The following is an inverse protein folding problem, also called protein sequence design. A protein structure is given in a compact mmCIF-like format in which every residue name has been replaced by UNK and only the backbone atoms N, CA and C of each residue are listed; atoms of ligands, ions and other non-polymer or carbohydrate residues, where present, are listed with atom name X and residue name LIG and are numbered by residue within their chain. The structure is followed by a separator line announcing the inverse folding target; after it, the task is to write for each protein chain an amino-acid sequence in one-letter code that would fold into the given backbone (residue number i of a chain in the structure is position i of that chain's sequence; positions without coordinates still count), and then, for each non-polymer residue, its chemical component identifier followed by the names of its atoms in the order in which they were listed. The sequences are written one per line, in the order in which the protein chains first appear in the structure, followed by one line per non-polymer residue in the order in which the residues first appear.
data_IF_968057653958
#
_entry.id   IF_968057653958
#
_cell.length_a   1.000
_cell.length_b   1.000
_cell.length_c   1.000
_cell.angle_alpha   90.00
_cell.angle_beta   90.00
_cell.angle_gamma   90.00
#
_symmetry.space_group_name_H-M   'P 1'
#
loop_
_entity.id
_entity.type
_entity.pdbx_description
1 polymer ?
#
# COMPACT_ATOMS: atom_id res chain seq x y z
N UNK A 1 0.47 -37.01 -0.42
CA UNK A 1 0.02 -35.57 -0.16
C UNK A 1 -0.43 -34.97 0.66
N UNK A 2 0.48 -33.77 0.58
CA UNK A 2 1.29 -32.93 1.18
C UNK A 2 -0.34 -32.01 1.66
N UNK A 3 -0.74 -31.49 3.24
CA UNK A 3 -1.83 -30.85 3.34
C UNK A 3 -0.75 -29.50 3.38
N UNK A 4 -0.63 -28.65 2.66
CA UNK A 4 -0.32 -27.07 2.64
C UNK A 4 -0.85 -26.47 4.28
N UNK A 5 -0.56 -25.59 4.61
CA UNK A 5 -0.49 -25.05 5.81
C UNK A 5 -1.70 -23.93 5.25
N UNK A 6 -2.57 -24.10 6.27
CA UNK A 6 -4.08 -23.51 5.72
C UNK A 6 -4.02 -21.98 6.26
N UNK A 7 -3.46 -20.95 5.34
CA UNK A 7 -3.66 -20.32 5.59
C UNK A 7 -4.99 -19.39 4.86
N UNK A 8 -5.90 -18.46 5.90
CA UNK A 8 -7.04 -18.81 5.69
C UNK A 8 -7.59 -17.03 6.24
N UNK A 9 -8.40 -16.31 5.43
CA UNK A 9 -10.01 -16.24 5.81
C UNK A 9 -10.64 -17.04 5.46
N UNK A 10 -11.70 -17.78 5.28
CA UNK A 10 -12.90 -18.04 4.47
C UNK A 10 -13.10 -16.93 3.69
N UNK A 11 -13.56 -17.07 2.20
CA UNK A 11 -14.13 -16.84 1.42
C UNK A 11 -15.68 -16.33 1.89
N UNK A 12 -15.54 -15.37 2.96
CA UNK A 12 -16.94 -14.88 3.50
C UNK A 12 -17.01 -14.27 4.80
N UNK A 13 -16.23 -12.82 4.55
CA UNK A 13 -16.32 -11.95 5.61
C UNK A 13 -17.37 -11.04 5.15
N UNK A 14 -18.43 -11.03 5.66
CA UNK A 14 -19.54 -10.49 5.55
C UNK A 14 -19.34 -8.94 5.36
N UNK A 15 -19.05 -8.02 4.52
CA UNK A 15 -19.03 -6.97 3.83
C UNK A 15 -19.41 -6.14 4.79
N UNK A 16 -19.46 -5.26 5.67
CA UNK A 16 -19.96 -4.33 6.82
C UNK A 16 -20.37 -3.37 6.47
N UNK A 17 -21.42 -2.54 6.18
CA UNK A 17 -21.59 -1.39 5.08
C UNK A 17 -20.85 -0.37 5.17
N UNK A 18 -20.77 0.62 4.55
CA UNK A 18 -20.23 1.63 4.93
C UNK A 18 -20.42 2.40 5.85
N UNK A 19 -19.52 2.79 6.57
CA UNK A 19 -20.17 3.60 8.08
C UNK A 19 -20.69 5.17 7.67
N UNK A 20 -22.05 5.41 8.16
CA UNK A 20 -22.52 6.45 8.35
C UNK A 20 -22.02 7.15 9.36
N UNK A 21 -21.17 8.11 9.60
CA UNK A 21 -20.84 8.75 10.56
C UNK A 21 -20.97 10.25 10.42
N UNK A 22 -21.41 11.01 11.30
CA UNK A 22 -21.45 12.95 11.13
C UNK A 22 -20.68 13.34 11.89
N UNK A 23 -19.97 12.74 13.31
CA UNK A 23 -18.25 13.26 13.65
C UNK A 23 -17.39 12.20 13.51
N UNK A 24 -16.16 12.96 13.57
CA UNK A 24 -14.73 12.26 13.52
C UNK A 24 -15.02 10.87 14.77
N UNK A 25 -14.43 9.43 14.25
CA UNK A 25 -14.28 8.71 14.77
C UNK A 25 -12.56 7.90 15.07
N UNK A 26 -12.83 8.56 16.50
CA UNK A 26 -11.08 7.00 16.35
C UNK A 26 -10.58 6.36 16.46
N UNK A 27 -9.90 6.13 15.22
CA UNK A 27 -9.77 4.55 14.70
C UNK A 27 -8.05 4.37 15.31
N UNK A 28 -7.82 2.93 15.80
CA UNK A 28 -6.76 2.49 16.30
C UNK A 28 -6.48 1.69 14.79
N UNK A 29 -4.95 1.89 14.28
CA UNK A 29 -4.78 1.22 13.21
C UNK A 29 -3.29 0.64 13.00
N UNK A 30 -2.77 -0.24 12.23
CA UNK A 30 -1.78 -0.62 11.91
C UNK A 30 -1.63 -0.20 10.28
N UNK A 31 -0.31 1.12 10.43
CA UNK A 31 0.07 1.65 9.07
C UNK A 31 0.77 0.32 8.03
N UNK A 32 0.15 -0.18 6.82
CA UNK A 32 0.80 -0.91 6.40
C UNK A 32 1.16 -0.11 5.13
N UNK A 33 1.04 0.20 4.16
CA UNK A 33 1.75 1.12 3.30
C UNK A 33 1.55 2.25 2.97
N UNK A 34 2.22 2.62 2.17
CA UNK A 34 2.08 4.48 1.71
C UNK A 34 1.99 4.32 0.06
N UNK A 35 1.46 4.77 -0.56
CA UNK A 35 1.62 5.08 -1.86
C UNK A 35 2.80 6.05 -2.42
N UNK A 36 3.69 6.00 -3.39
CA UNK A 36 3.33 7.16 -3.94
C UNK A 36 3.06 8.21 -4.67
N UNK A 37 3.62 9.17 -3.75
CA UNK A 37 2.44 10.84 -3.95
C UNK A 37 2.47 11.18 -5.92
N UNK A 38 1.17 11.70 -5.70
CA UNK A 38 0.65 12.36 -6.87
C UNK A 38 0.07 13.37 -7.28
N UNK A 39 0.28 14.47 -8.02
CA UNK A 39 0.10 15.29 -8.19
C UNK A 39 -1.97 15.47 -8.22
N UNK A 40 -2.55 16.43 -7.44
CA UNK A 40 -4.25 16.48 -7.44
C UNK A 40 -4.10 18.13 -7.48
N UNK A 41 -5.26 18.08 -8.59
CA UNK A 41 -5.77 19.57 -8.65
C UNK A 41 -6.39 20.19 -7.40
N UNK A 42 -6.86 19.41 -6.70
CA UNK A 42 -7.63 19.74 -5.28
C UNK A 42 -6.67 20.02 -4.07
N UNK A 43 -5.57 19.00 -3.68
CA UNK A 43 -5.22 18.69 -2.79
C UNK A 43 -3.81 19.01 -2.80
N UNK A 44 -3.17 19.27 -3.91
CA UNK A 44 -1.68 19.32 -4.41
C UNK A 44 -0.85 18.31 -4.70
N UNK A 45 -0.67 17.86 -3.32
CA UNK A 45 0.46 16.60 -3.32
C UNK A 45 0.29 15.63 -2.36
N UNK A 46 -0.83 14.54 -2.97
CA UNK A 46 -1.57 13.82 -2.24
C UNK A 46 -1.05 12.42 -2.11
N UNK A 47 -1.27 11.37 -1.08
CA UNK A 47 -1.11 9.89 -1.03
C UNK A 47 -2.32 9.55 -0.59
N UNK A 48 -2.32 8.20 -1.10
CA UNK A 48 -3.57 6.90 -0.08
C UNK A 48 -2.35 6.55 0.61
N UNK A 49 -2.96 6.11 1.87
CA UNK A 49 -2.25 5.47 3.06
C UNK A 49 -3.55 4.14 3.30
N UNK A 50 -2.79 2.61 3.31
CA UNK A 50 -3.35 1.62 2.72
C UNK A 50 -2.94 1.50 4.85
N UNK A 51 -3.69 0.58 5.75
CA UNK A 51 -4.04 0.31 7.23
C UNK A 51 -4.54 -0.71 7.01
N UNK A 52 -4.76 -1.22 8.20
CA UNK A 52 -5.42 -2.24 8.85
C UNK A 52 -6.21 -1.67 10.19
N UNK A 53 -7.50 -1.03 10.60
CA UNK A 53 -8.18 -1.22 11.45
C UNK A 53 -8.18 -2.45 12.61
N UNK A 54 -7.92 -1.64 13.86
CA UNK A 54 -7.55 -3.69 14.46
C UNK A 54 -8.56 -3.38 15.77
N UNK A 55 -9.81 -2.31 15.99
CA UNK A 55 -10.70 -2.73 17.05
C UNK A 55 -12.09 -1.78 16.78
N UNK A 56 -12.81 -1.63 17.25
CA UNK A 56 -13.78 -0.49 17.34
C UNK A 56 -13.34 1.04 17.65
N UNK A 57 -14.49 1.32 16.08
CA UNK A 57 -15.14 1.21 15.58
C UNK A 57 -14.91 0.32 14.23
N UNK A 58 -14.32 0.29 13.61
CA UNK A 58 -14.08 -0.46 12.02
C UNK A 58 -12.40 -1.40 12.62
N UNK A 59 -12.84 -2.70 11.87
CA UNK A 59 -12.28 -3.45 11.65
C UNK A 59 -11.71 -3.88 10.24
N UNK A 60 -10.39 -4.26 10.27
CA UNK A 60 -10.17 -4.73 8.51
C UNK A 60 -9.61 -3.44 7.31
N UNK A 61 -9.72 -3.87 6.69
CA UNK A 61 -8.52 -2.46 5.94
C UNK A 61 -9.26 -1.51 5.59
N UNK A 62 -8.40 -0.18 5.91
CA UNK A 62 -8.70 0.99 5.55
C UNK A 62 -7.62 1.83 4.68
N UNK A 63 -8.23 2.87 4.04
CA UNK A 63 -7.51 3.67 3.13
C UNK A 63 -7.77 4.91 3.74
N UNK A 64 -6.66 5.53 3.72
CA UNK A 64 -6.76 7.14 4.35
C UNK A 64 -6.31 8.13 3.25
N UNK A 65 -7.04 8.85 2.80
CA UNK A 65 -7.03 10.07 1.85
C UNK A 65 -8.11 11.01 2.18
N UNK A 66 -7.27 12.26 1.54
CA UNK A 66 -5.79 12.36 1.40
C UNK A 66 -4.86 12.69 2.89
N UNK A 67 -4.01 11.51 2.26
CA UNK A 67 -2.70 12.07 3.27
C UNK A 67 -2.01 13.33 2.69
N UNK A 68 -1.00 13.98 3.07
CA UNK A 68 -0.13 15.14 2.43
C UNK A 68 1.50 14.26 2.13
N UNK A 69 1.55 14.55 1.02
CA UNK A 69 3.21 13.80 0.89
C UNK A 69 4.47 14.70 2.18
N UNK A 70 4.24 15.55 2.48
CA UNK A 70 5.12 15.84 3.30
C UNK A 70 4.89 15.14 4.68
N UNK A 71 3.61 14.65 5.08
CA UNK A 71 3.50 14.00 6.25
C UNK A 71 4.07 12.00 6.06
N UNK A 72 3.87 11.90 4.79
CA UNK A 72 5.05 11.08 4.77
C UNK A 72 6.63 10.68 4.74
N UNK A 73 7.31 12.11 4.17
CA UNK A 73 8.45 12.17 4.19
C UNK A 73 8.77 12.55 5.88
N UNK A 74 8.13 12.71 6.59
CA UNK A 74 8.42 13.05 8.09
C UNK A 74 7.70 11.83 8.60
N UNK A 75 8.89 10.62 8.79
CA UNK A 75 9.05 9.54 9.69
C UNK A 75 8.68 9.98 11.15
N UNK A 76 8.86 11.13 11.27
CA UNK A 76 8.49 11.71 13.26
C UNK A 76 6.71 11.33 13.56
N UNK A 77 6.37 11.66 12.07
CA UNK A 77 4.38 11.47 12.16
C UNK A 77 4.22 10.13 12.18
N UNK A 78 4.46 9.10 11.17
CA UNK A 78 4.33 7.50 11.60
C UNK A 78 5.25 7.08 9.99
N UNK A 79 5.16 5.76 10.63
CA UNK A 79 6.09 4.62 10.06
C UNK A 79 4.95 3.28 9.35
N UNK A 80 5.62 2.66 8.48
CA UNK A 80 5.10 1.58 8.47
C UNK A 80 5.12 0.11 9.62
N UNK A 81 4.18 -0.04 9.74
CA UNK A 81 4.35 -1.06 10.54
C UNK A 81 4.16 -0.30 12.06
N UNK A 82 3.75 1.03 12.14
CA UNK A 82 3.24 1.55 13.28
C UNK A 82 1.82 1.54 13.56
N UNK A 83 1.63 1.27 14.83
CA UNK A 83 0.19 1.41 15.27
C UNK A 83 0.17 2.84 16.00
N UNK A 84 -1.35 3.22 15.33
CA UNK A 84 -2.01 4.48 15.61
C UNK A 84 -2.66 5.24 16.15
N UNK A 85 -3.20 6.05 16.87
CA UNK A 85 -4.82 6.42 16.67
C UNK A 85 -4.74 7.21 16.06
N UNK A 86 -5.77 8.02 15.39
CA UNK A 86 -6.26 9.30 14.54
C UNK A 86 -7.78 9.55 14.89
N UNK A 87 -8.36 10.87 14.47
CA UNK A 87 -9.78 10.71 14.37
C UNK A 87 -9.70 10.90 12.29
N UNK A 88 -11.09 9.93 12.33
CA UNK A 88 -10.80 9.66 11.08
C UNK A 88 -12.78 9.91 10.63
N UNK A 89 -12.95 10.41 9.03
CA UNK A 89 -14.59 10.50 9.09
C UNK A 89 -14.79 9.67 7.61
N UNK A 90 -15.61 8.88 7.87
CA UNK A 90 -15.92 7.67 6.44
C UNK A 90 -15.78 8.93 5.02
N UNK A 91 -15.83 8.65 3.80
CA UNK A 91 -14.87 9.62 3.21
C UNK A 91 -16.06 9.34 2.21
N UNK A 92 -17.49 10.60 2.03
CA UNK A 92 -18.10 10.94 1.13
C UNK A 92 -18.67 10.70 -0.07
N UNK A 93 -17.26 10.86 -1.12
CA UNK A 93 -17.38 10.87 -2.44
C UNK A 93 -16.51 9.72 -2.71
N UNK A 94 -16.17 9.01 -2.01
CA UNK A 94 -15.58 7.81 -2.45
C UNK A 94 -16.45 6.60 -2.04
N UNK A 95 -17.04 5.42 -2.68
CA UNK A 95 -17.63 4.86 -2.48
C UNK A 95 -17.36 3.30 -2.06
N UNK A 96 -15.94 3.46 -2.12
CA UNK A 96 -15.17 2.51 -1.17
C UNK A 96 -15.36 2.22 0.36
N UNK A 97 -16.05 1.13 0.54
CA UNK A 97 -16.14 0.98 2.22
C UNK A 97 -15.07 1.44 3.13
N UNK A 98 -13.84 1.25 2.90
CA UNK A 98 -13.13 1.01 3.77
C UNK A 98 -12.32 3.11 3.51
N UNK A 99 -12.86 3.65 2.81
CA UNK A 99 -12.26 4.74 2.80
C UNK A 99 -12.62 5.91 3.51
N UNK A 100 -11.60 6.41 4.26
CA UNK A 100 -11.68 7.20 4.89
C UNK A 100 -10.61 8.46 4.84
N UNK A 101 -11.67 9.49 5.47
CA UNK A 101 -10.61 10.61 5.47
C UNK A 101 -9.85 11.18 7.04
N UNK A 102 -8.49 10.87 7.01
CA UNK A 102 -8.16 11.48 8.19
C UNK A 102 -8.02 13.09 8.60
N UNK A 103 -8.27 13.21 10.04
CA UNK A 103 -7.87 14.31 10.49
C UNK A 103 -6.11 14.00 11.37
N UNK A 104 -5.13 14.61 9.94
CA UNK A 104 -3.84 14.59 10.37
C UNK A 104 -3.02 14.67 11.91
N UNK A 105 -3.87 15.97 12.06
CA UNK A 105 -2.84 16.43 13.30
C UNK A 105 -3.60 15.77 14.73
N UNK A 106 -4.20 14.73 14.45
CA UNK A 106 -4.80 13.63 15.22
C UNK A 106 -3.70 13.10 15.48
N UNK A 107 -2.87 12.32 14.64
CA UNK A 107 -2.37 10.83 14.98
C UNK A 107 -0.86 11.22 15.99
N UNK A 108 -1.55 9.64 16.59
CA UNK A 108 -0.21 9.60 17.72
C UNK A 108 -0.01 8.16 17.48
N UNK A 109 1.27 8.11 18.16
CA UNK A 109 1.86 6.72 17.41
C UNK A 109 1.88 6.24 18.82
N UNK A 110 1.46 5.04 18.90
CA UNK A 110 1.36 4.01 20.20
C UNK A 110 2.75 3.46 20.38
N UNK A 111 3.07 2.59 18.88
CA UNK A 111 4.32 1.91 19.08
C UNK A 111 4.72 1.48 17.47
N UNK A 112 5.83 1.11 17.50
CA UNK A 112 6.11 0.65 16.23
C UNK A 112 6.69 -1.09 16.57
N UNK A 113 5.93 -1.88 15.17
CA UNK A 113 5.91 -3.42 15.36
C UNK A 113 7.27 -3.47 14.86
N UNK A 114 8.41 -3.63 15.54
CA UNK A 114 9.65 -3.87 14.95
C UNK A 114 10.18 -5.42 14.22
N UNK A 115 9.58 -6.16 15.29
CA UNK A 115 9.69 -7.69 14.87
C UNK A 115 8.73 -8.25 13.45
N UNK A 116 8.79 -9.31 13.24
CA UNK A 116 7.89 -9.83 12.34
C UNK A 116 6.94 -10.65 12.94
N UNK A 117 7.03 -11.09 14.18
CA UNK A 117 5.97 -11.84 14.51
C UNK A 117 4.96 -11.19 15.33
N UNK A 118 4.61 -9.98 16.20
CA UNK A 118 3.18 -9.31 15.91
C UNK A 118 3.10 -8.71 14.35
N UNK A 119 3.83 -8.75 13.91
CA UNK A 119 3.18 -8.40 11.98
C UNK A 119 2.66 -9.07 11.52
N UNK A 120 2.87 -10.47 11.70
CA UNK A 120 2.49 -11.74 10.97
C UNK A 120 1.02 -12.21 11.68
N UNK A 121 1.11 -12.14 13.36
CA UNK A 121 0.13 -12.09 13.65
C UNK A 121 -1.09 -11.51 13.07
N UNK A 122 -1.42 -10.08 13.12
CA UNK A 122 -2.18 -9.48 12.48
C UNK A 122 -2.33 -9.20 11.21
N UNK A 123 -1.44 -10.18 10.63
CA UNK A 123 -0.72 -9.28 8.80
C UNK A 123 -1.24 -10.76 8.55
N UNK A 124 -0.64 -12.07 8.37
CA UNK A 124 -0.86 -13.36 7.81
C UNK A 124 -2.02 -13.88 7.53
N UNK A 125 -3.24 -13.82 8.64
CA UNK A 125 -4.47 -13.81 8.55
C UNK A 125 -5.78 -12.86 7.37
N UNK A 126 -5.16 -11.84 6.41
CA UNK A 126 -5.73 -11.52 5.80
C UNK A 126 -4.75 -11.34 4.10
N UNK A 127 -4.51 -12.42 4.15
CA UNK A 127 -3.52 -12.71 2.98
C UNK A 127 -4.41 -14.05 2.27
N UNK A 128 -4.97 -12.75 1.22
CA UNK A 128 -5.61 -13.68 0.21
C UNK A 128 -4.97 -14.09 -1.00
N UNK A 129 -5.62 -15.61 -1.49
CA UNK A 129 -4.19 -16.33 -2.63
C UNK A 129 -4.98 -16.09 -3.93
N UNK A 130 -5.91 -15.09 -3.89
CA UNK A 130 -6.17 -14.64 -6.10
C UNK A 130 -6.29 -13.15 -6.09
N UNK A 131 -5.31 -12.96 -6.77
CA UNK A 131 -5.26 -11.54 -7.30
C UNK A 131 -6.42 -11.54 -8.47
N UNK A 132 -7.17 -12.81 -9.53
CA UNK A 132 -8.16 -13.06 -10.01
C UNK A 132 -9.00 -13.17 -9.62
N UNK A 133 -9.53 -13.11 -8.56
CA UNK A 133 -10.63 -13.37 -7.99
C UNK A 133 -10.76 -12.13 -7.55
N UNK A 134 -10.04 -11.61 -6.86
CA UNK A 134 -10.19 -9.70 -6.59
C UNK A 134 -10.51 -8.72 -8.09
N UNK A 135 -9.86 -9.05 -9.16
CA UNK A 135 -10.17 -8.23 -10.12
C UNK A 135 -11.43 -8.62 -10.68
N UNK A 136 -11.92 -9.84 -10.20
CA UNK A 136 -13.20 -10.61 -11.00
C UNK A 136 -14.43 -9.16 -10.02
N UNK A 137 -14.63 -9.71 -8.69
CA UNK A 137 -15.06 -8.94 -7.93
C UNK A 137 -15.28 -7.60 -8.41
N UNK A 138 -13.93 -6.83 -8.29
CA UNK A 138 -14.67 -5.41 -8.61
C UNK A 138 -14.96 -5.26 -10.34
N UNK A 139 -14.93 -6.15 -10.64
CA UNK A 139 -15.77 -6.40 -12.36
C UNK A 139 -17.12 -6.36 -11.96
N UNK A 140 -17.92 -7.49 -11.34
CA UNK A 140 -18.88 -7.59 -11.07
C UNK A 140 -19.45 -6.44 -9.73
N UNK A 141 -18.80 -6.25 -9.21
CA UNK A 141 -19.45 -5.19 -7.98
C UNK A 141 -18.34 -4.01 -7.94
N UNK A 142 -18.55 -2.34 -7.91
CA UNK A 142 -17.87 -1.43 -7.75
C UNK A 142 -17.48 -1.17 -6.30
N UNK A 143 -18.34 -1.30 -5.41
CA UNK A 143 -18.31 -1.83 -4.05
C UNK A 143 -17.34 -2.68 -3.58
N UNK A 144 -16.88 -3.43 -4.24
CA UNK A 144 -15.98 -4.58 -4.07
C UNK A 144 -14.65 -4.10 -3.25
N UNK A 145 -13.91 -4.91 -2.03
CA UNK A 145 -12.55 -4.32 -1.92
C UNK A 145 -11.56 -3.99 -2.95
N UNK A 146 -11.09 -2.51 -2.40
CA UNK A 146 -10.56 -1.91 -3.46
C UNK A 146 -9.00 -2.24 -2.58
N UNK A 147 -8.70 -2.49 -1.62
CA UNK A 147 -7.67 -2.90 -1.28
C UNK A 147 -7.36 -4.25 -0.51
N UNK A 148 -5.94 -4.72 -0.88
CA UNK A 148 -5.93 -6.19 -0.32
C UNK A 148 -4.20 -6.64 0.41
N UNK A 149 -4.19 -7.42 0.52
CA UNK A 149 -2.90 -8.65 0.74
C UNK A 149 -2.72 -9.28 -0.18
N UNK A 150 -1.86 -9.63 -1.42
CA UNK A 150 -2.00 -11.43 -2.04
C UNK A 150 -1.23 -12.17 -2.24
N UNK A 151 -1.04 -13.28 -1.89
CA UNK A 151 -0.25 -14.04 -2.19
C UNK A 151 0.50 -14.13 -3.29
N UNK A 152 1.61 -14.16 -3.44
CA UNK A 152 2.60 -14.40 -4.60
C UNK A 152 2.95 -15.44 -4.63
N UNK A 153 2.63 -16.43 -5.43
CA UNK A 153 2.87 -18.18 -5.54
C UNK A 153 4.23 -17.58 -6.71
N UNK A 154 4.34 -16.71 -7.74
CA UNK A 154 6.22 -16.89 -8.63
C UNK A 154 6.03 -15.65 -8.90
N UNK A 155 7.40 -15.30 -9.16
CA UNK A 155 7.79 -13.63 -9.44
C UNK A 155 8.85 -14.21 -11.01
N UNK A 156 7.87 -13.54 -11.51
CA UNK A 156 8.80 -13.84 -13.35
C UNK A 156 10.05 -12.81 -13.28
N UNK A 157 9.41 -11.78 -12.29
CA UNK A 157 10.62 -10.21 -12.19
C UNK A 157 10.02 -8.82 -12.16
N UNK A 158 10.67 -7.94 -12.04
CA UNK A 158 10.66 -6.28 -11.78
C UNK A 158 11.41 -5.99 -12.74
N UNK A 159 10.30 -4.90 -14.09
CA UNK A 159 11.27 -4.42 -14.56
C UNK A 159 11.18 -2.89 -14.21
N UNK A 160 12.01 -2.67 -14.07
CA UNK A 160 12.24 -0.70 -13.53
C UNK A 160 12.89 -0.46 -15.12
N UNK A 161 11.75 0.45 -15.81
CA UNK A 161 12.44 1.71 -16.49
C UNK A 161 12.39 3.34 -15.99
N UNK A 162 13.41 3.61 -16.71
CA UNK A 162 12.93 5.14 -16.82
C UNK A 162 11.99 6.00 -16.28
N UNK A 163 11.29 6.86 -16.23
CA UNK A 163 10.11 7.04 -16.56
C UNK A 163 9.97 8.17 -17.41
N UNK A 164 9.07 8.54 -17.72
CA UNK A 164 9.25 10.15 -18.73
C UNK A 164 8.65 10.76 -17.24
N UNK A 165 9.19 12.28 -16.86
CA UNK A 165 8.61 13.38 -15.84
C UNK A 165 7.27 13.72 -16.19
N UNK A 166 6.84 14.32 -14.87
CA UNK A 166 5.51 14.89 -15.18
C UNK A 166 5.02 15.51 -16.39
N UNK A 167 3.36 14.67 -16.50
CA UNK A 167 3.02 15.47 -17.86
C UNK A 167 2.34 16.43 -17.97
N UNK A 168 2.38 17.30 -19.17
CA UNK A 168 1.69 18.85 -19.10
C UNK A 168 0.55 19.11 -17.85
N UNK A 169 -0.37 18.23 -17.96
CA UNK A 169 -1.22 18.42 -17.18
C UNK A 169 -0.80 18.33 -15.62
N UNK A 170 -0.44 17.28 -15.32
CA UNK A 170 0.56 17.05 -13.93
C UNK A 170 1.11 18.59 -13.38
N UNK A 171 1.58 19.04 -14.69
CA UNK A 171 2.79 19.71 -14.19
C UNK A 171 1.79 21.28 -13.62
N UNK A 172 1.04 21.07 -14.95
CA UNK A 172 -0.16 22.36 -14.48
C UNK A 172 -1.06 22.06 -13.02
N UNK A 173 -1.39 20.96 -12.55
CA UNK A 173 -1.51 20.84 -11.43
C UNK A 173 -0.61 21.19 -9.70
N UNK A 174 0.42 20.86 -9.99
CA UNK A 174 1.50 21.14 -9.62
C UNK A 174 1.53 22.65 -9.24
N UNK A 175 1.61 23.39 -10.53
CA UNK A 175 1.82 24.80 -10.53
C UNK A 175 0.21 25.91 -9.88
N UNK A 176 -0.34 25.14 -10.22
CA UNK A 176 -1.61 26.04 -9.60
C UNK A 176 -1.90 25.67 -8.33
N UNK A 177 -1.61 24.64 -7.91
CA UNK A 177 -1.88 24.29 -6.46
C UNK A 177 -0.31 24.89 -5.35
N UNK A 178 0.98 25.24 -6.49
CA UNK A 178 1.35 26.05 -5.36
C UNK A 178 1.56 27.87 -5.55
N UNK A 179 0.84 28.23 -6.92
CA UNK A 179 0.43 29.42 -6.39
C UNK A 179 -1.08 29.97 -5.33
N UNK A 180 -1.89 29.33 -5.00
CA UNK A 180 -2.92 29.08 -4.06
C UNK A 180 -1.76 29.03 -3.09
N UNK A 181 -1.02 27.99 -2.56
CA UNK A 181 -0.08 28.22 -1.37
C UNK A 181 0.75 29.29 -1.58
N UNK A 182 0.81 30.04 -2.01
CA UNK A 182 2.28 31.15 -1.87
C UNK A 182 1.20 32.22 -1.79
N UNK A 183 0.15 32.38 -2.00
CA UNK A 183 -1.32 33.27 -2.02
C UNK A 183 -1.60 33.37 -0.18
N UNK A 184 -1.09 32.16 0.51
CA UNK A 184 -1.38 32.13 1.97
C UNK A 184 -0.51 31.99 3.00
N UNK A 185 0.80 31.43 2.63
CA UNK A 185 2.31 31.06 3.27
C UNK A 185 3.06 31.35 2.23
N UNK A 186 3.96 32.26 2.10
CA UNK A 186 5.37 32.37 1.73
C UNK A 186 6.06 31.65 1.61
N UNK A 187 6.20 30.26 2.61
CA UNK A 187 7.36 29.93 2.60
C UNK A 187 7.90 28.73 1.96
N UNK A 188 8.80 29.08 1.18
CA UNK A 188 9.35 28.12 -0.08
C UNK A 188 9.14 26.01 -0.43
N UNK A 189 8.25 25.69 -0.61
CA UNK A 189 8.11 24.60 -0.83
C UNK A 189 8.33 24.16 -2.63
N UNK A 190 8.75 23.31 -2.00
CA UNK A 190 9.71 22.78 -3.62
C UNK A 190 8.81 21.73 -4.55
N UNK A 191 8.77 22.31 -5.66
CA UNK A 191 7.56 21.38 -6.45
C UNK A 191 7.75 19.63 -6.16
N UNK A 192 6.66 19.21 -6.39
CA UNK A 192 6.74 17.43 -5.92
C UNK A 192 7.47 16.92 -7.42
N UNK A 193 9.04 16.03 -7.21
CA UNK A 193 9.56 15.52 -8.14
C UNK A 193 9.24 14.46 -8.62
N UNK A 194 9.17 14.46 -10.27
CA UNK A 194 8.88 12.78 -10.51
C UNK A 194 9.41 11.97 -10.33
N UNK A 195 9.32 10.58 -9.98
CA UNK A 195 9.92 9.81 -9.71
C UNK A 195 10.96 9.40 -11.10
N UNK A 196 12.35 9.03 -11.07
CA UNK A 196 13.41 8.72 -11.95
C UNK A 196 12.72 7.46 -12.73
N UNK A 197 12.47 6.56 -12.12
CA UNK A 197 12.33 5.39 -12.58
C UNK A 197 10.87 4.67 -11.83
N UNK A 198 9.85 4.02 -12.98
CA UNK A 198 9.11 3.42 -12.85
C UNK A 198 9.51 1.89 -12.59
N UNK A 199 8.49 0.99 -11.42
CA UNK A 199 8.75 -0.27 -11.74
C UNK A 199 7.69 -0.95 -11.79
N UNK A 200 7.56 -2.05 -12.62
CA UNK A 200 6.50 -3.21 -12.80
C UNK A 200 6.68 -4.82 -12.49
N UNK A 201 5.83 -5.32 -11.76
CA UNK A 201 6.32 -6.49 -11.41
C UNK A 201 5.73 -7.63 -12.73
N UNK A 202 6.21 -8.97 -12.99
CA UNK A 202 4.84 -9.91 -13.24
C UNK A 202 5.22 -11.33 -12.24
N UNK A 203 3.92 -11.82 -11.95
CA UNK A 203 3.96 -12.24 -11.02
C UNK A 203 2.50 -13.03 -11.24
N UNK A 204 2.78 -14.70 -10.86
CA UNK A 204 1.27 -15.46 -10.57
C UNK A 204 1.01 -15.51 -9.31
N UNK A 205 -0.71 -14.97 -8.68
CA UNK A 205 -0.94 -15.54 -7.80
C UNK A 205 -1.22 -16.83 -7.56
N UNK A 206 -1.77 -17.16 -5.86
CA UNK A 206 -1.89 -18.30 -5.82
C UNK A 206 -3.40 -19.46 -6.67
N UNK A 207 -3.75 -18.73 -7.58
CA UNK A 207 -4.58 -18.91 -8.22
C UNK A 207 -4.18 -19.99 -9.50
N UNK A 208 -4.74 -21.41 -9.21
CA UNK A 208 -4.46 -22.48 -9.80
C UNK A 208 -4.30 -21.95 -11.54
N UNK A 209 -5.86 -21.13 -12.05
CA UNK A 209 -5.82 -20.92 -13.11
C UNK A 209 -5.09 -19.78 -13.86
N UNK A 210 -4.55 -19.03 -12.69
CA UNK A 210 -3.79 -17.88 -13.03
C UNK A 210 -2.50 -17.53 -14.18
N UNK A 211 -2.96 -16.77 -15.39
CA UNK A 211 -2.16 -16.94 -16.17
C UNK A 211 -0.79 -15.55 -16.37
N UNK A 212 -0.73 -15.09 -14.76
CA UNK A 212 -0.03 -14.28 -14.69
C UNK A 212 -0.77 -12.61 -14.51
N UNK A 213 0.08 -11.89 -13.74
CA UNK A 213 -0.29 -10.66 -13.70
C UNK A 213 0.85 -9.69 -13.99
N UNK A 214 1.03 -8.54 -14.30
CA UNK A 214 1.67 -7.66 -14.41
C UNK A 214 0.59 -5.76 -14.03
N UNK A 215 1.12 -5.93 -13.15
CA UNK A 215 1.24 -4.49 -11.90
C UNK A 215 2.26 -3.56 -12.15
N UNK A 216 2.24 -2.35 -11.85
CA UNK A 216 3.09 -1.43 -11.34
C UNK A 216 3.21 -1.23 -10.12
N UNK A 217 4.12 -1.03 -9.77
CA UNK A 217 4.56 -0.68 -7.94
C UNK A 217 4.53 0.76 -7.68
N UNK A 218 3.45 1.60 -7.14
CA UNK A 218 2.89 2.49 -6.46
C UNK A 218 3.69 2.73 -5.26
N UNK A 219 4.72 2.03 -4.59
CA UNK A 219 5.39 2.58 -3.00
C UNK A 219 6.09 3.55 -3.21
N UNK A 220 5.97 4.30 -1.98
CA UNK A 220 6.75 5.12 -1.33
C UNK A 220 8.19 4.84 -1.00
N UNK A 221 8.12 3.53 -0.54
CA UNK A 221 9.68 3.28 -0.63
C UNK A 221 10.32 3.00 -1.60
N UNK A 222 9.98 2.56 -2.46
CA UNK A 222 10.52 2.57 -3.92
C UNK A 222 10.93 4.03 -4.70
N UNK A 223 10.58 4.53 -4.35
CA UNK A 223 10.57 6.24 -4.32
C UNK A 223 11.61 6.74 -3.50
N UNK A 224 11.22 6.85 -1.90
CA UNK A 224 12.24 7.39 -1.44
C UNK A 224 13.62 6.86 -1.71
N UNK A 225 14.00 5.18 -1.47
CA UNK A 225 14.81 4.79 -2.46
C UNK A 225 15.70 5.53 -3.29
N UNK A 226 14.87 5.57 -4.68
CA UNK A 226 15.66 6.10 -5.59
C UNK A 226 16.12 7.41 -5.43
N UNK A 227 15.51 8.48 -4.59
CA UNK A 227 15.47 9.67 -4.39
C UNK A 227 17.23 9.32 -3.07
N UNK A 228 17.51 8.69 -2.22
CA UNK A 228 18.69 8.39 -1.85
C UNK A 228 19.67 8.14 -2.63
N UNK A 229 19.47 8.02 -3.75
CA UNK A 229 20.37 6.88 -4.60
C UNK A 229 20.43 8.20 -6.24
N UNK A 230 20.22 9.68 -5.70
CA UNK A 230 19.92 10.61 -6.87
C UNK A 230 21.43 10.82 -7.27
N UNK A 231 22.44 10.44 -6.16
CA UNK A 231 24.05 10.47 -6.99
C UNK A 231 24.45 9.27 -7.94
N UNK A 232 23.76 8.43 -8.25
CA UNK A 232 24.27 7.32 -9.02
C UNK A 232 23.83 7.51 -10.44
N UNK A 233 24.08 6.63 -11.09
CA UNK A 233 24.03 6.29 -12.50
C UNK A 233 22.68 5.89 -12.59
N UNK A 234 22.26 5.85 -14.10
CA UNK A 234 20.46 4.86 -14.09
C UNK A 234 20.72 3.64 -13.63
N UNK A 235 22.48 2.95 -14.30
CA UNK A 235 22.43 1.57 -14.19
C UNK A 235 22.44 1.06 -12.47
N UNK A 236 23.31 1.92 -12.12
CA UNK A 236 24.01 1.78 -10.32
C UNK A 236 22.11 1.85 -9.87
N UNK A 237 21.34 2.93 -10.10
CA UNK A 237 20.12 2.84 -8.88
C UNK A 237 19.47 2.00 -9.92
N UNK A 238 19.16 1.47 -10.80
CA UNK A 238 18.49 0.68 -11.37
C UNK A 238 18.57 -1.02 -10.84
N UNK A 239 19.83 -1.42 -11.04
CA UNK A 239 20.45 -2.18 -9.78
C UNK A 239 20.00 -2.90 -8.74
N UNK A 240 20.32 -1.31 -7.65
CA UNK A 240 19.92 -1.12 -6.44
C UNK A 240 18.54 -1.32 -6.00
N UNK A 241 18.19 -0.70 -7.00
CA UNK A 241 16.40 -1.01 -7.06
C UNK A 241 15.96 -2.38 -7.11
N UNK A 242 16.61 -3.35 -8.33
CA UNK A 242 15.61 -4.47 -8.31
C UNK A 242 16.38 -5.56 -7.08
N UNK A 243 18.25 -5.16 -6.90
CA UNK A 243 18.14 -5.89 -5.84
C UNK A 243 17.59 -5.57 -4.35
N UNK A 244 16.90 -4.65 -4.45
CA UNK A 244 15.94 -3.84 -3.14
C UNK A 244 14.62 -5.00 -2.93
N UNK A 245 14.09 -4.32 -3.66
CA UNK A 245 12.69 -5.07 -4.77
C UNK A 245 13.12 -6.93 -4.94
N UNK A 246 13.14 -6.88 -5.81
CA UNK A 246 13.14 -8.35 -6.44
C UNK A 246 14.15 -9.33 -5.80
N UNK A 247 15.42 -9.00 -5.47
CA UNK A 247 16.47 -10.17 -4.47
C UNK A 247 16.29 -10.14 -2.91
N UNK A 248 16.09 -9.29 -2.97
CA UNK A 248 15.99 -9.10 -0.90
C UNK A 248 14.71 -9.29 -0.59
N UNK A 249 13.71 -8.53 -1.32
CA UNK A 249 12.04 -8.39 -0.65
C UNK A 249 11.55 -9.91 -1.26
N UNK A 250 12.03 -10.98 -2.04
CA UNK A 250 11.17 -11.69 -3.04
C UNK A 250 11.70 -13.12 -2.45
N UNK A 251 13.30 -12.90 -1.59
CA UNK A 251 14.16 -13.83 -2.00
C UNK A 251 13.50 -15.65 -1.51
N UNK A 252 13.97 -16.49 -1.97
CA UNK A 252 12.94 -17.85 -1.87
C UNK A 252 12.82 -18.15 -0.11
N UNK A 253 13.71 -17.29 0.65
CA UNK A 253 13.44 -17.35 2.33
C UNK A 253 11.95 -16.85 2.57
N UNK A 254 10.99 -16.18 1.59
CA UNK A 254 10.48 -15.33 2.14
C UNK A 254 8.94 -15.40 1.94
N UNK A 255 7.78 -15.68 2.58
CA UNK A 255 6.42 -15.58 2.46
C UNK A 255 6.32 -14.24 1.87
N UNK A 256 6.06 -14.74 0.31
CA UNK A 256 5.52 -12.71 -0.09
C UNK A 256 4.46 -12.32 -0.84
N UNK A 257 3.91 -11.54 -0.36
CA UNK A 257 2.69 -11.01 -0.48
C UNK A 257 3.03 -9.60 -0.77
N UNK A 258 1.76 -9.06 -1.96
CA UNK A 258 1.75 -7.56 -2.69
C UNK A 258 0.55 -7.20 -1.50
N UNK A 259 0.41 -5.53 -1.50
CA UNK A 259 -0.10 -5.09 -0.84
C UNK A 259 -0.67 -4.45 -2.24
N UNK A 260 -2.08 -4.64 -2.73
CA UNK A 260 -2.38 -4.29 -3.86
C UNK A 260 -3.58 -3.32 -3.60
N UNK A 261 -3.31 -1.80 -4.72
CA UNK A 261 -4.72 -1.17 -4.36
C UNK A 261 -5.21 -0.63 -5.28
N UNK A 262 -6.72 -0.17 -5.33
CA UNK A 262 -7.27 0.33 -7.14
C UNK A 262 -7.07 1.77 -7.13
N UNK A 263 -7.70 2.60 -7.57
CA UNK A 263 -7.95 4.18 -7.53
C UNK A 263 -9.56 4.58 -7.94
N UNK A 264 -9.89 5.03 -7.17
CA UNK A 264 -11.64 5.15 -7.51
C UNK A 264 -11.88 5.77 -9.04
N UNK A 265 -11.31 6.41 -9.56
CA UNK A 265 -11.27 6.54 -10.98
C UNK A 265 -11.12 5.39 -12.03
N UNK A 266 -10.75 4.54 -11.16
CA UNK A 266 -10.07 3.09 -12.48
C UNK A 266 -9.68 1.80 -11.09
N UNK A 267 -11.62 1.62 -10.58
CA UNK A 267 -11.50 0.47 -9.50
C UNK A 267 -11.19 -0.70 -10.40
N UNK A 268 -11.39 -1.25 -11.65
CA UNK A 268 -10.70 -2.42 -12.22
C UNK A 268 -9.38 -2.55 -12.31
N UNK A 269 -8.70 -1.51 -12.22
CA UNK A 269 -7.13 -1.43 -11.97
C UNK A 269 -6.45 -1.47 -10.97
N UNK A 270 -5.71 -2.38 -10.47
CA UNK A 270 -4.65 -2.55 -9.40
C UNK A 270 -3.36 -2.46 -9.70
N UNK A 271 -2.45 -1.50 -8.36
CA UNK A 271 -1.48 -1.26 -8.61
C UNK A 271 -0.90 -1.95 -7.15
N UNK A 272 0.80 -2.04 -7.25
CA UNK A 272 0.81 -2.53 -6.06
C UNK A 272 1.87 -1.52 -5.22
N UNK A 273 0.97 -1.35 -4.23
CA UNK A 273 1.26 -0.35 -3.35
C UNK A 273 2.75 -0.74 -2.27
N UNK A 274 2.99 -2.19 -1.92
CA UNK A 274 4.20 -2.31 -1.39
C UNK A 274 4.48 -3.53 -1.65
N UNK A 275 5.26 -4.34 -0.78
CA UNK A 275 5.80 -5.44 -0.46
C UNK A 275 5.67 -6.02 0.61
N UNK A 276 4.90 -7.36 1.45
CA UNK A 276 5.01 -7.57 2.27
C UNK A 276 5.87 -9.14 2.38
N UNK A 277 7.05 -8.96 3.06
CA UNK A 277 7.90 -10.31 3.21
C UNK A 277 8.61 -10.54 4.58
N UNK A 278 7.74 -11.12 5.29
CA UNK A 278 8.17 -12.18 6.60
C UNK A 278 9.25 -13.25 6.36
N UNK A 279 9.89 -13.32 6.86
CA UNK A 279 10.71 -15.08 7.07
C UNK A 279 9.80 -16.19 6.74
N UNK A 280 10.34 -16.63 6.38
CA UNK A 280 9.58 -18.45 6.85
C UNK A 280 9.40 -18.73 7.71
N UNK A 281 8.63 -19.41 8.40
CA UNK A 281 8.94 -20.35 9.62
C UNK A 281 10.59 -21.28 9.33
N UNK A 282 11.30 -21.31 10.20
CA UNK A 282 12.44 -22.73 9.97
C UNK A 282 11.20 -23.47 10.52
N UNK A 283 11.49 -25.02 9.34
CA UNK A 283 10.46 -25.98 10.06
C UNK A 283 10.51 -26.50 12.06
N UNK A 284 12.10 -26.06 12.22
CA UNK A 284 12.64 -26.24 13.54
C UNK A 284 11.35 -25.91 14.52
N UNK A 285 10.09 -25.37 14.36
CA UNK A 285 9.35 -25.33 15.30
C UNK A 285 7.94 -25.95 15.68
N UNK A 286 7.85 -26.35 14.49
CA UNK A 286 6.85 -27.56 13.94
C UNK A 286 6.96 -28.11 15.29
N UNK A 287 6.28 -28.07 16.65
CA UNK A 287 6.08 -28.91 17.37
C UNK A 287 5.70 -30.44 16.39
N UNK A 288 6.79 -31.53 16.63
CA UNK A 288 5.60 -33.00 16.16
C UNK A 288 5.20 -33.60 17.10
N UNK A 289 3.76 -32.88 16.84
CA UNK A 289 2.83 -34.13 17.75
C UNK A 289 2.86 -35.45 17.04
N UNK A 290 3.46 -36.27 17.38
CA UNK A 290 3.66 -37.80 17.07
C UNK A 290 2.11 -38.46 17.50
N UNK A 291 1.28 -38.35 16.69
CA UNK A 291 0.15 -39.54 16.70
C UNK A 291 0.99 -40.89 16.27
#
# INVERSE_FOLDING_TARGET
MEQLPLWGPSTGEQLSPKPVLTRPATLRILITVKAAPNPSARYGETVCVGALGLDAPWTGWIRLYPVHFRELADDSKFRKYDIVRLDALPARQDQRRESWKPIVDTITTERHLANWQPRRTLLDPLIEDSMCQLNKQTRDDPRARSIALIRVADISGLQVKRRDGWSPEDRRKIAGYLNQLDLLEPSQRSPLKAPRFTGTYRYRCADRQCRGHQQTLWDWEFVALQCRLAQLTDAETTDRLRHKFLTQLCAADRDVAFYVGNQAARPQSFSIGGVYAPKRPTERYRLRVNR
#
